data_IF_015480601920
#
_entry.id   IF_015480601920
#
_cell.length_a   1.000
_cell.length_b   1.000
_cell.length_c   1.000
_cell.angle_alpha   90.00
_cell.angle_beta   90.00
_cell.angle_gamma   90.00
#
_symmetry.space_group_name_H-M   'P 1'
#
loop_
_entity.id
_entity.type
_entity.pdbx_description
1 polymer ?
#
# COMPACT_ATOMS: atom_id res chain seq x y z
N UNK A 1 -43.53 -34.87 33.01
CA UNK A 1 -44.43 -34.40 31.77
C UNK A 1 -45.34 -33.69 32.36
N UNK A 2 -45.61 -32.31 31.83
CA UNK A 2 -45.01 -31.66 30.04
C UNK A 2 -44.58 -30.04 30.89
N UNK A 3 -43.89 -30.07 29.39
CA UNK A 3 -43.00 -28.59 29.64
C UNK A 3 -43.79 -27.12 29.91
N UNK A 4 -43.57 -26.51 30.27
CA UNK A 4 -43.70 -25.01 30.25
C UNK A 4 -41.95 -24.09 29.70
N UNK A 5 -42.12 -24.04 27.74
CA UNK A 5 -41.18 -23.27 27.40
C UNK A 5 -40.79 -22.25 27.72
N UNK A 6 -39.58 -22.41 27.49
CA UNK A 6 -38.60 -21.24 27.93
C UNK A 6 -38.87 -20.31 27.28
N UNK A 7 -39.13 -18.97 27.23
CA UNK A 7 -39.20 -17.92 26.29
C UNK A 7 -37.54 -17.30 25.67
N UNK A 8 -37.26 -17.96 24.47
CA UNK A 8 -35.74 -17.92 24.53
C UNK A 8 -35.73 -16.22 23.80
N UNK A 9 -35.58 -15.31 24.51
CA UNK A 9 -34.70 -14.06 24.17
C UNK A 9 -33.92 -13.64 22.77
N UNK A 10 -34.00 -14.00 21.74
CA UNK A 10 -33.08 -14.30 20.52
C UNK A 10 -33.44 -12.62 20.33
N UNK A 11 -32.05 -12.23 20.81
CA UNK A 11 -31.48 -10.82 20.12
C UNK A 11 -31.35 -11.27 18.97
N UNK A 12 -32.25 -10.51 17.98
CA UNK A 12 -31.14 -10.32 16.73
C UNK A 12 -30.30 -9.46 16.51
N UNK A 13 -29.04 -9.95 16.84
CA UNK A 13 -27.64 -9.52 16.96
C UNK A 13 -27.56 -9.70 15.17
N UNK A 14 -28.12 -9.31 14.54
CA UNK A 14 -27.80 -9.13 13.09
C UNK A 14 -28.04 -7.49 12.24
N UNK A 15 -27.17 -6.92 13.28
CA UNK A 15 -26.94 -5.25 12.98
C UNK A 15 -25.97 -5.58 13.02
N UNK A 16 -24.56 -6.22 12.32
CA UNK A 16 -23.07 -6.05 12.65
C UNK A 16 -22.89 -6.29 11.45
N UNK A 17 -22.53 -5.29 10.44
CA UNK A 17 -22.23 -4.90 8.89
C UNK A 17 -22.98 -3.74 8.50
N UNK A 18 -22.94 -2.43 9.08
CA UNK A 18 -23.09 -1.27 8.13
C UNK A 18 -22.03 -0.57 9.31
N UNK A 19 -20.84 -0.75 9.18
CA UNK A 19 -19.56 0.18 9.34
C UNK A 19 -19.83 1.26 8.08
N UNK A 20 -20.11 2.24 8.77
CA UNK A 20 -20.72 3.93 7.52
C UNK A 20 -19.52 3.68 6.57
N UNK A 21 -19.68 3.38 5.71
CA UNK A 21 -18.87 3.69 4.16
C UNK A 21 -17.61 5.11 4.78
N UNK A 22 -16.48 4.55 4.83
CA UNK A 22 -15.57 5.89 4.76
C UNK A 22 -15.44 6.11 3.39
N UNK A 23 -16.00 6.76 2.84
CA UNK A 23 -16.24 7.05 2.14
C UNK A 23 -15.10 7.28 1.11
N UNK A 24 -14.43 6.26 0.27
CA UNK A 24 -12.97 6.15 -0.49
C UNK A 24 -13.53 6.67 -1.35
N UNK A 25 -12.82 8.05 -2.31
CA UNK A 25 -13.24 8.38 -3.59
C UNK A 25 -13.04 7.40 -4.83
N UNK A 26 -11.53 7.10 -4.20
CA UNK A 26 -10.92 5.99 -5.01
C UNK A 26 -11.36 4.83 -5.05
N UNK A 27 -11.52 4.10 -6.32
CA UNK A 27 -12.00 2.75 -6.37
C UNK A 27 -11.14 1.79 -6.62
N UNK A 28 -10.97 0.16 -6.32
CA UNK A 28 -9.84 -0.69 -5.91
C UNK A 28 -9.54 -1.01 -7.04
N UNK A 29 -9.82 -0.76 -8.45
CA UNK A 29 -9.62 -1.13 -9.76
C UNK A 29 -8.36 0.03 -9.84
N UNK A 30 -8.66 0.92 -9.65
CA UNK A 30 -7.44 2.30 -10.19
C UNK A 30 -6.36 1.94 -8.65
N UNK A 31 -6.68 1.90 -7.92
CA UNK A 31 -5.60 1.43 -6.79
C UNK A 31 -4.70 0.14 -7.17
N UNK A 32 -5.45 -0.87 -7.99
CA UNK A 32 -4.83 -1.74 -8.39
C UNK A 32 -3.95 -1.35 -9.77
N UNK A 33 -4.58 -0.62 -11.02
CA UNK A 33 -3.66 0.16 -11.61
C UNK A 33 -2.49 0.35 -11.32
N UNK A 34 -2.75 1.89 -10.18
CA UNK A 34 -1.66 2.37 -9.74
C UNK A 34 -0.68 1.34 -9.42
N UNK A 35 -0.94 0.49 -8.31
CA UNK A 35 -0.15 -0.42 -8.11
C UNK A 35 0.62 -1.51 -9.05
N UNK A 36 0.19 -1.52 -10.35
CA UNK A 36 1.00 -2.21 -11.18
C UNK A 36 1.87 -1.49 -12.03
N UNK A 37 2.13 0.19 -12.37
CA UNK A 37 2.88 1.37 -12.72
C UNK A 37 4.26 1.03 -12.05
N UNK A 38 5.07 1.34 -12.91
CA UNK A 38 6.41 1.42 -13.23
C UNK A 38 6.41 2.98 -12.34
N UNK A 39 7.78 2.81 -11.55
CA UNK A 39 8.52 3.74 -11.01
C UNK A 39 8.04 5.72 -11.40
N UNK A 40 9.15 6.09 -12.96
CA UNK A 40 8.69 6.80 -13.71
C UNK A 40 6.98 7.08 -13.38
N UNK A 41 6.00 6.46 -14.30
CA UNK A 41 4.99 6.91 -14.47
C UNK A 41 4.21 7.45 -12.96
N UNK A 42 4.44 6.42 -12.36
CA UNK A 42 4.09 6.52 -10.59
C UNK A 42 4.29 8.28 -10.27
N UNK A 43 5.82 8.18 -10.40
CA UNK A 43 5.97 9.45 -10.18
C UNK A 43 5.43 10.97 -10.70
N UNK A 44 5.16 10.57 -12.23
CA UNK A 44 4.93 11.50 -12.89
C UNK A 44 3.82 11.68 -12.33
N UNK A 45 2.79 10.94 -12.36
CA UNK A 45 1.18 10.83 -11.95
C UNK A 45 1.05 11.39 -10.89
N UNK A 46 2.01 11.64 -9.86
CA UNK A 46 2.24 12.08 -8.34
C UNK A 46 2.24 13.14 -8.57
N UNK A 47 3.32 13.80 -9.69
CA UNK A 47 3.57 15.19 -9.96
C UNK A 47 2.43 16.35 -9.98
N UNK A 48 1.72 15.34 -10.90
CA UNK A 48 0.29 16.22 -11.55
C UNK A 48 -1.03 16.45 -10.32
N UNK A 49 -0.88 15.21 -9.55
CA UNK A 49 -2.03 14.89 -8.40
C UNK A 49 -1.43 16.26 -7.47
N UNK A 50 -0.08 16.55 -7.33
CA UNK A 50 0.04 17.49 -6.27
C UNK A 50 -0.13 19.12 -6.93
N UNK A 51 -0.09 18.91 -8.57
CA UNK A 51 0.17 20.33 -9.06
C UNK A 51 -1.68 20.74 -9.35
N UNK A 52 -2.00 19.61 -9.28
CA UNK A 52 -3.87 20.15 -9.36
C UNK A 52 -4.36 19.99 -7.78
N UNK A 53 -3.87 19.74 -7.05
CA UNK A 53 -4.23 20.56 -5.25
C UNK A 53 -3.61 21.46 -5.50
N UNK A 54 -2.34 21.99 -5.60
CA UNK A 54 -1.65 23.21 -5.41
C UNK A 54 -2.41 24.92 -5.86
N UNK A 55 -3.07 24.10 -7.41
CA UNK A 55 -3.57 25.17 -8.28
C UNK A 55 -5.10 25.65 -7.41
N UNK A 56 -5.69 24.44 -6.61
CA UNK A 56 -6.87 24.59 -5.87
C UNK A 56 -7.87 24.80 -7.27
N UNK A 57 -8.94 24.96 -6.86
CA UNK A 57 -10.30 25.46 -7.88
C UNK A 57 -11.16 24.10 -8.09
N UNK A 58 -10.81 22.89 -7.28
CA UNK A 58 -11.62 21.57 -7.02
C UNK A 58 -12.72 21.82 -6.15
N UNK A 59 -13.74 21.09 -5.86
CA UNK A 59 -14.56 21.12 -5.33
C UNK A 59 -13.88 20.33 -3.76
N UNK A 60 -14.56 19.98 -2.64
CA UNK A 60 -13.93 19.45 -2.17
C UNK A 60 -14.06 17.88 -2.03
N UNK A 61 -15.01 17.17 -2.45
CA UNK A 61 -14.90 15.72 -2.90
C UNK A 61 -13.59 15.97 -3.88
N UNK A 62 -13.57 16.47 -4.88
CA UNK A 62 -12.77 16.25 -5.65
C UNK A 62 -11.23 16.43 -5.43
N UNK A 63 -10.89 17.54 -4.23
CA UNK A 63 -9.89 17.63 -3.84
C UNK A 63 -9.60 16.33 -3.11
N UNK A 64 -10.37 15.53 -1.90
CA UNK A 64 -10.00 14.51 -1.43
C UNK A 64 -9.48 13.13 -2.32
N UNK A 65 -10.37 13.22 -3.02
CA UNK A 65 -9.95 12.08 -4.25
C UNK A 65 -8.95 12.33 -4.98
N UNK A 66 -8.43 13.41 -5.13
CA UNK A 66 -6.97 13.68 -5.84
C UNK A 66 -6.37 13.63 -4.98
N UNK A 67 -6.37 13.89 -3.29
CA UNK A 67 -5.31 13.30 -2.28
C UNK A 67 -5.49 11.80 -2.02
N UNK A 68 -6.43 11.18 -2.03
CA UNK A 68 -6.20 9.64 -2.21
C UNK A 68 -5.34 8.95 -2.85
N UNK A 69 -5.76 9.74 -4.60
CA UNK A 69 -5.15 9.44 -6.13
C UNK A 69 -3.19 9.65 -5.33
N UNK A 70 -3.08 10.60 -5.23
CA UNK A 70 -1.60 11.20 -4.77
C UNK A 70 -1.01 10.32 -3.55
N UNK A 71 -1.77 9.86 -2.56
CA UNK A 71 -1.29 9.10 -1.52
C UNK A 71 -0.91 7.43 -2.26
N UNK A 72 -2.21 7.06 -3.00
CA UNK A 72 -1.62 5.79 -3.61
C UNK A 72 -0.30 5.49 -4.33
N UNK A 73 0.30 6.68 -5.06
CA UNK A 73 1.00 6.74 -5.88
C UNK A 73 2.09 7.09 -5.31
N UNK A 74 2.66 8.04 -4.26
CA UNK A 74 3.26 8.11 -3.22
C UNK A 74 4.14 6.71 -2.58
N UNK A 75 2.76 5.76 -2.11
CA UNK A 75 3.34 4.33 -1.73
C UNK A 75 3.65 3.57 -2.79
N UNK A 76 3.06 3.43 -4.29
CA UNK A 76 3.98 2.63 -5.40
C UNK A 76 5.19 3.44 -5.48
N UNK A 77 5.54 4.56 -5.60
CA UNK A 77 6.93 5.23 -5.62
C UNK A 77 7.63 4.44 -4.95
N UNK A 78 7.64 4.56 -3.31
CA UNK A 78 8.19 4.29 -2.20
C UNK A 78 8.58 2.98 -2.35
N UNK A 79 7.41 2.10 -2.67
CA UNK A 79 7.72 0.62 -2.71
C UNK A 79 8.61 0.05 -3.87
N UNK A 80 8.62 0.93 -4.77
CA UNK A 80 9.83 0.48 -5.87
C UNK A 80 11.21 1.12 -5.69
N UNK A 81 11.18 2.11 -5.05
CA UNK A 81 12.60 2.40 -4.04
C UNK A 81 13.09 1.41 -3.50
N UNK A 82 12.39 1.01 -2.30
CA UNK A 82 12.09 0.16 -1.50
C UNK A 82 13.26 -1.12 -1.97
N UNK A 83 12.23 -1.49 -3.05
CA UNK A 83 12.73 -3.22 -3.37
C UNK A 83 14.36 -2.75 -4.28
N UNK A 84 14.51 -1.79 -4.64
CA UNK A 84 15.68 -2.07 -5.49
C UNK A 84 16.66 -1.76 -4.34
N UNK A 85 16.70 -0.60 -3.39
CA UNK A 85 17.53 -0.58 -2.06
C UNK A 85 17.84 -2.30 -1.82
N UNK A 86 16.81 -2.93 -1.33
CA UNK A 86 16.58 -4.41 -0.87
C UNK A 86 17.23 -5.16 -1.89
N UNK A 87 17.81 -5.20 -2.99
CA UNK A 87 18.55 -5.78 -3.99
C UNK A 87 19.81 -5.50 -3.85
N UNK A 88 20.27 -3.87 -3.70
CA UNK A 88 21.55 -3.35 -3.72
C UNK A 88 21.96 -3.88 -2.52
N UNK A 89 21.44 -4.36 -1.28
CA UNK A 89 22.00 -4.21 -0.15
C UNK A 89 22.46 -5.64 -0.14
N UNK A 90 21.46 -6.86 -0.94
CA UNK A 90 21.70 -7.75 -0.72
C UNK A 90 22.91 -8.23 -1.92
N UNK A 91 23.47 -8.05 -3.15
CA UNK A 91 24.45 -7.87 -3.45
C UNK A 91 25.44 -7.04 -3.24
N UNK A 92 25.56 -6.51 -2.00
CA UNK A 92 26.78 -5.85 -1.31
C UNK A 92 27.01 -6.78 -0.22
N UNK A 93 26.21 -7.41 0.44
CA UNK A 93 26.23 -8.96 1.62
C UNK A 93 27.03 -9.90 0.28
N UNK A 94 26.65 -10.37 -0.90
CA UNK A 94 27.20 -11.35 -1.24
C UNK A 94 28.45 -10.88 -1.56
N UNK A 95 28.77 -10.03 -1.91
CA UNK A 95 30.21 -9.54 -2.48
C UNK A 95 30.86 -9.37 -1.44
N UNK A 96 30.47 -8.77 -0.34
CA UNK A 96 32.02 -8.83 1.07
C UNK A 96 31.82 -10.26 1.66
N UNK A 97 30.70 -11.44 1.30
CA UNK A 97 31.16 -12.94 1.68
C UNK A 97 31.45 -13.94 0.69
N UNK A 98 31.67 -13.18 -0.67
CA UNK A 98 32.76 -13.78 -1.12
C UNK A 98 34.76 -12.99 -1.41
N UNK A 99 34.42 -12.02 -0.67
CA UNK A 99 35.70 -11.34 -0.26
C UNK A 99 36.11 -12.08 0.68
N UNK A 100 35.59 -12.64 1.71
CA UNK A 100 36.08 -13.53 3.20
C UNK A 100 36.05 -14.47 2.49
N UNK A 101 35.72 -15.34 1.69
CA UNK A 101 36.20 -16.50 1.29
C UNK A 101 37.60 -16.49 0.29
N UNK A 102 37.54 -15.57 -0.34
CA UNK A 102 39.03 -15.80 -1.04
C UNK A 102 39.95 -15.20 -0.31
N UNK A 103 39.84 -14.22 0.88
CA UNK A 103 40.65 -14.32 1.86
C UNK A 103 41.00 -15.65 2.68
N UNK A 104 40.13 -16.07 3.30
CA UNK A 104 40.48 -17.40 3.89
C UNK A 104 41.22 -18.68 2.77
N UNK A 105 40.61 -18.14 1.73
CA UNK A 105 41.72 -19.67 0.76
C UNK A 105 43.06 -19.32 0.50
N UNK A 106 43.07 -18.35 0.21
CA UNK A 106 45.10 -17.81 0.64
C UNK A 106 45.72 -17.79 1.77
N UNK A 107 44.79 -18.03 2.45
CA UNK A 107 46.15 -18.22 3.92
C UNK A 107 46.36 -19.44 4.25
N UNK A 108 45.92 -20.58 3.05
CA UNK A 108 45.88 -22.31 3.59
C UNK A 108 46.52 -22.86 2.59
N UNK A 109 47.18 -21.88 1.71
CA UNK A 109 48.36 -22.48 1.11
C UNK A 109 49.72 -22.11 1.39
#
# INVERSE_FOLDING_TARGET
MAKKDIEENQGDTAEAAKTNDVETHVSDKEREAIAKMPYEQARDQLIQAVQALETGGLDLDASMRQWEIGEALAQRAQYLLNQVRGKLDEAQAQQASAGENAGTQSNLE
#
